data_IF_913919762839
#
_entry.id   IF_913919762839
#
_cell.length_a   1.000
_cell.length_b   1.000
_cell.length_c   1.000
_cell.angle_alpha   90.00
_cell.angle_beta   90.00
_cell.angle_gamma   90.00
#
_symmetry.space_group_name_H-M   'P 1'
#
loop_
_entity.id
_entity.type
_entity.pdbx_description
1 polymer ?
#
# COMPACT_ATOMS: atom_id res chain seq x y z
N UNK A 1 12.48 -14.88 3.13
CA UNK A 1 12.23 -14.73 2.02
C UNK A 1 12.67 -13.72 1.26
N UNK A 2 13.05 -14.13 -0.09
CA UNK A 2 13.59 -12.76 -0.82
C UNK A 2 12.72 -11.86 -1.54
N UNK A 3 12.59 -10.20 -0.87
CA UNK A 3 12.22 -9.68 -0.92
C UNK A 3 11.60 -9.39 -2.74
N UNK A 4 9.83 -9.76 -2.36
CA UNK A 4 8.97 -9.72 -3.50
C UNK A 4 8.81 -7.78 -3.50
N UNK A 5 9.41 -7.19 -3.48
CA UNK A 5 9.15 -5.41 -3.92
C UNK A 5 9.43 -5.17 -4.98
N UNK A 6 9.74 -6.15 -6.15
CA UNK A 6 10.50 -5.78 -7.61
C UNK A 6 9.15 -5.79 -8.15
N UNK A 7 7.27 -6.22 -7.86
CA UNK A 7 6.08 -5.72 -8.10
C UNK A 7 5.67 -4.64 -7.51
N UNK A 8 6.55 -3.68 -6.67
CA UNK A 8 5.58 -2.64 -6.51
C UNK A 8 6.00 -1.86 -7.55
N UNK A 9 4.48 -0.87 -7.64
CA UNK A 9 4.57 0.01 -8.98
C UNK A 9 5.50 1.23 -8.02
N UNK A 10 5.60 2.39 -8.74
CA UNK A 10 6.17 3.69 -7.90
C UNK A 10 5.32 4.20 -7.12
N UNK A 11 5.19 4.01 -5.52
CA UNK A 11 4.90 4.80 -4.81
C UNK A 11 5.32 5.73 -4.61
N UNK A 12 4.29 6.61 -4.33
CA UNK A 12 4.68 8.36 -3.26
C UNK A 12 5.39 7.83 -2.57
N UNK A 13 5.80 9.24 -1.68
CA UNK A 13 6.70 8.70 -0.13
C UNK A 13 5.33 8.64 1.06
N UNK A 14 4.36 8.83 0.76
CA UNK A 14 2.88 8.80 1.51
C UNK A 14 2.48 7.32 1.34
N UNK A 15 2.21 6.70 0.04
CA UNK A 15 1.75 5.39 0.06
C UNK A 15 2.97 4.70 0.18
N UNK A 16 4.59 4.70 0.67
CA UNK A 16 5.55 4.24 1.05
C UNK A 16 5.14 3.47 2.52
N UNK A 17 4.68 4.87 3.12
CA UNK A 17 4.89 4.53 4.36
C UNK A 17 3.74 3.66 4.86
N UNK A 18 2.89 3.93 4.56
CA UNK A 18 1.36 2.78 4.69
C UNK A 18 1.92 1.79 4.81
N UNK A 19 2.64 1.30 2.97
CA UNK A 19 3.13 -0.02 3.19
C UNK A 19 4.04 -0.33 3.63
N UNK A 20 5.15 0.41 3.91
CA UNK A 20 6.17 -0.07 4.88
C UNK A 20 5.78 -0.07 6.71
N UNK A 21 4.59 0.71 7.00
CA UNK A 21 3.73 -0.19 8.68
C UNK A 21 3.20 -1.55 8.12
N UNK A 22 2.41 -2.25 6.87
CA UNK A 22 2.69 -3.03 6.62
C UNK A 22 4.18 -4.36 6.39
N UNK A 23 5.03 -3.55 6.28
CA UNK A 23 6.12 -4.19 6.01
C UNK A 23 6.57 -3.82 4.44
N UNK A 24 6.02 -4.23 3.63
CA UNK A 24 6.14 -4.69 1.92
C UNK A 24 4.77 -4.41 1.35
N UNK A 25 4.97 -3.76 0.67
CA UNK A 25 3.54 -3.90 -0.62
C UNK A 25 3.01 -5.32 -0.92
N UNK A 26 3.91 -6.27 -1.11
CA UNK A 26 3.31 -7.97 -1.11
C UNK A 26 2.56 -7.96 0.55
N UNK A 27 3.17 -7.97 1.72
CA UNK A 27 2.36 -7.99 2.42
C UNK A 27 1.35 -7.13 2.57
N UNK A 28 1.24 -5.91 2.54
CA UNK A 28 0.12 -5.10 2.34
C UNK A 28 -1.20 -5.46 1.88
N UNK A 29 -0.86 -6.17 0.20
CA UNK A 29 -1.65 -7.07 -0.84
C UNK A 29 -2.45 -8.36 0.26
N UNK A 30 -1.19 -8.88 0.21
CA UNK A 30 -1.54 -10.08 1.26
C UNK A 30 -2.92 -9.30 2.46
N UNK A 31 -2.79 -8.59 2.99
CA UNK A 31 -3.44 -8.08 4.01
C UNK A 31 -4.65 -7.62 3.87
N UNK A 32 -5.17 -7.52 2.86
CA UNK A 32 -6.11 -6.87 1.80
C UNK A 32 -6.47 -8.02 1.26
N UNK A 33 -6.28 -8.82 0.60
CA UNK A 33 -6.25 -10.26 0.02
C UNK A 33 -6.33 -10.17 -1.67
N UNK A 34 -5.63 -9.33 -1.61
CA UNK A 34 -4.82 -8.71 -3.07
C UNK A 34 -4.52 -9.17 -3.87
N UNK A 35 -4.25 -9.79 -5.06
CA UNK A 35 -2.68 -10.32 -5.66
C UNK A 35 -1.94 -9.32 -6.39
N UNK A 36 -0.55 -9.32 -5.90
CA UNK A 36 0.65 -8.84 -6.59
C UNK A 36 0.66 -9.06 -8.36
N UNK A 37 0.11 -10.23 -8.99
CA UNK A 37 0.35 -10.30 -10.07
C UNK A 37 -0.74 -9.88 -11.12
N UNK A 38 -1.96 -9.65 -10.48
CA UNK A 38 -2.75 -8.97 -10.92
C UNK A 38 -3.33 -7.66 -11.31
N UNK A 39 -3.36 -7.13 -12.26
CA UNK A 39 -3.46 -5.77 -12.70
C UNK A 39 -4.55 -5.09 -12.45
N UNK A 40 -5.71 -5.24 -12.14
CA UNK A 40 -7.04 -4.95 -10.99
C UNK A 40 -6.81 -4.88 -9.88
N UNK A 41 -6.54 -6.26 -9.17
CA UNK A 41 -5.74 -5.89 -8.00
C UNK A 41 -4.71 -5.16 -7.33
N UNK A 42 -3.77 -4.40 -8.18
CA UNK A 42 -3.23 -3.37 -8.10
C UNK A 42 -3.81 -2.32 -8.29
N UNK A 43 -4.76 -1.91 -9.18
CA UNK A 43 -5.58 -0.45 -9.21
C UNK A 43 -6.31 -0.29 -7.85
N UNK A 44 -6.87 -1.82 -7.48
CA UNK A 44 -7.55 -1.27 -5.98
C UNK A 44 -6.82 -1.53 -4.96
N UNK A 45 -5.51 -1.98 -5.00
CA UNK A 45 -4.52 -2.02 -4.12
C UNK A 45 -4.13 -0.59 -3.77
N UNK A 46 -3.74 0.35 -4.99
CA UNK A 46 -3.68 1.70 -4.98
C UNK A 46 -4.49 2.45 -4.58
N UNK A 47 -5.90 2.38 -4.95
CA UNK A 47 -7.24 3.29 -4.54
C UNK A 47 -7.40 3.23 -3.39
N UNK A 48 -7.39 1.99 -2.17
CA UNK A 48 -6.89 1.57 -1.06
C UNK A 48 -6.09 2.33 -0.63
N UNK A 49 -4.60 2.61 -0.99
CA UNK A 49 -3.42 3.22 -0.68
C UNK A 49 -3.97 4.54 -0.08
N UNK A 50 -4.45 5.31 -1.34
CA UNK A 50 -4.83 6.57 -1.14
C UNK A 50 -5.56 7.26 -0.65
N UNK A 51 -6.81 6.24 -0.46
CA UNK A 51 -7.82 6.50 1.00
C UNK A 51 -7.03 6.40 2.41
N UNK A 52 -6.07 5.57 2.42
CA UNK A 52 -5.38 4.87 3.56
C UNK A 52 -4.39 6.42 3.58
N UNK A 53 -4.26 7.16 2.56
CA UNK A 53 -2.67 8.88 2.70
C UNK A 53 -4.07 9.64 3.21
N UNK A 54 -5.25 9.86 2.41
CA UNK A 54 -6.28 10.89 2.98
C UNK A 54 -6.28 10.55 4.27
N UNK A 55 -6.70 8.91 4.91
CA UNK A 55 -6.91 8.92 5.96
C UNK A 55 -6.05 9.14 7.18
N UNK A 56 -4.73 9.49 7.00
CA UNK A 56 -3.56 9.64 7.72
C UNK A 56 -3.60 10.85 8.21
N UNK A 57 -3.44 11.45 6.72
CA UNK A 57 -3.21 12.94 6.82
C UNK A 57 -4.48 13.66 7.41
N UNK A 58 -5.72 13.15 7.45
CA UNK A 58 -7.10 13.59 8.07
C UNK A 58 -6.63 13.39 9.82
N UNK A 59 -6.25 12.37 10.04
CA UNK A 59 -5.80 12.00 11.56
C UNK A 59 -4.80 11.98 12.40
N UNK A 60 -3.76 12.92 11.40
CA UNK A 60 -2.87 13.60 11.97
C UNK A 60 -3.26 15.28 12.80
N UNK A 61 -4.51 15.43 12.48
CA UNK A 61 -4.68 16.78 12.94
C UNK A 61 -5.21 16.95 14.30
N UNK A 62 -5.77 15.49 14.64
CA UNK A 62 -6.23 16.05 16.02
C UNK A 62 -5.36 14.65 17.62
N UNK A 63 -4.28 15.80 17.23
CA UNK A 63 -3.24 15.62 19.13
C UNK A 63 -3.09 16.96 19.66
#
# INVERSE_FOLDING_TARGET
>A
MPATNGLAPPLSPAERQIVKSYGDWTQFMQSMGLKAYDLDDIEEAKRILESFVAADEGAKGKQ
#
